data_IF_300378669891
#
_entry.id   IF_300378669891
#
_cell.length_a   1.000
_cell.length_b   1.000
_cell.length_c   1.000
_cell.angle_alpha   90.00
_cell.angle_beta   90.00
_cell.angle_gamma   90.00
#
_symmetry.space_group_name_H-M   'P 1'
#
loop_
_entity.id
_entity.type
_entity.pdbx_description
1 polymer ?
#
# COMPACT_ATOMS: atom_id res chain seq x y z
N UNK A 1 32.28 -6.83 -24.80
CA UNK A 1 31.11 -5.77 -24.23
C UNK A 1 30.63 -6.10 -22.66
N UNK A 2 31.42 -5.01 -22.27
CA UNK A 2 31.02 -4.87 -20.50
C UNK A 2 29.69 -5.09 -20.52
N UNK A 3 29.13 -5.91 -19.48
CA UNK A 3 28.20 -5.94 -19.12
C UNK A 3 28.05 -4.82 -17.85
N UNK A 4 27.63 -3.35 -18.49
CA UNK A 4 27.44 -2.38 -17.20
C UNK A 4 26.37 -3.30 -16.10
N UNK A 5 26.80 -3.40 -15.23
CA UNK A 5 25.88 -3.59 -13.63
C UNK A 5 25.23 -2.99 -13.59
N UNK A 6 23.67 -2.78 -13.94
CA UNK A 6 22.69 -2.45 -13.69
C UNK A 6 22.69 -1.71 -12.00
N UNK A 7 23.08 -0.47 -11.69
CA UNK A 7 22.81 -0.59 -10.35
C UNK A 7 21.49 -0.80 -9.62
N UNK A 8 21.61 -1.82 -8.34
CA UNK A 8 19.86 -1.71 -8.14
C UNK A 8 19.18 -1.15 -7.45
N UNK A 9 19.66 0.14 -6.86
CA UNK A 9 18.70 0.97 -6.64
C UNK A 9 19.41 2.35 -7.15
N UNK A 10 18.66 3.42 -7.04
CA UNK A 10 19.35 5.05 -7.05
C UNK A 10 18.44 6.18 -6.13
N UNK A 11 19.38 7.15 -6.05
CA UNK A 11 18.95 8.00 -4.83
C UNK A 11 18.97 9.30 -5.48
N UNK A 12 17.43 10.07 -5.19
CA UNK A 12 17.42 11.00 -5.84
C UNK A 12 16.91 12.27 -5.14
N UNK A 13 18.42 13.25 -4.85
CA UNK A 13 18.06 14.21 -3.75
C UNK A 13 17.41 15.21 -4.63
N UNK A 14 16.28 16.11 -3.77
CA UNK A 14 15.75 17.38 -4.55
C UNK A 14 16.54 18.50 -3.97
N UNK A 15 16.50 19.90 -4.64
CA UNK A 15 16.73 21.09 -4.14
C UNK A 15 16.35 21.24 -2.99
N UNK A 16 17.28 22.09 -2.28
CA UNK A 16 16.89 22.86 -0.88
C UNK A 16 15.29 22.79 -0.86
N UNK A 17 14.50 22.71 -0.07
CA UNK A 17 13.19 23.44 0.63
C UNK A 17 13.11 23.67 2.16
N UNK A 18 11.94 24.09 2.10
CA UNK A 18 11.67 24.98 3.72
C UNK A 18 10.20 24.22 4.01
N UNK A 19 9.88 24.17 5.02
CA UNK A 19 8.77 24.01 5.67
C UNK A 19 8.74 24.47 7.04
N UNK A 20 7.89 25.71 7.57
CA UNK A 20 7.71 25.89 8.65
C UNK A 20 9.32 26.74 9.44
N UNK A 21 10.11 27.31 8.66
CA UNK A 21 11.85 27.43 9.15
C UNK A 21 12.24 26.55 8.77
N UNK A 22 12.17 25.48 8.85
CA UNK A 22 13.17 24.30 8.76
C UNK A 22 13.61 23.71 7.05
N UNK A 23 15.05 23.55 7.08
CA UNK A 23 15.48 23.77 5.82
C UNK A 23 15.53 22.31 5.70
N UNK A 24 15.29 21.70 4.41
CA UNK A 24 15.64 20.58 4.16
C UNK A 24 15.90 20.31 2.94
N UNK A 25 16.47 19.28 2.36
CA UNK A 25 16.36 18.13 1.32
C UNK A 25 15.52 16.81 1.44
N UNK A 26 15.11 16.34 0.13
CA UNK A 26 14.28 14.70 0.35
C UNK A 26 15.28 14.25 -0.84
N UNK A 27 16.00 13.13 -0.26
CA UNK A 27 16.50 11.49 -0.23
C UNK A 27 15.40 10.58 -0.89
N UNK A 28 15.51 10.97 -1.56
CA UNK A 28 13.92 9.65 -2.89
C UNK A 28 14.72 8.55 -3.15
N UNK A 29 14.41 7.23 -2.28
CA UNK A 29 15.00 5.78 -3.62
C UNK A 29 13.65 4.84 -4.27
N UNK A 30 14.55 5.01 -5.09
CA UNK A 30 14.34 4.05 -6.33
C UNK A 30 14.84 3.02 -6.66
N UNK A 31 14.46 1.72 -6.38
CA UNK A 31 14.84 0.38 -6.67
C UNK A 31 14.48 0.12 -8.30
N UNK A 32 15.28 0.00 -9.17
CA UNK A 32 15.42 -0.01 -10.41
C UNK A 32 15.50 -1.56 -11.02
N UNK A 33 15.66 -2.58 -10.44
CA UNK A 33 15.07 -3.78 -10.98
C UNK A 33 13.69 -3.94 -11.37
N UNK A 34 13.32 -4.82 -12.28
CA UNK A 34 11.81 -5.09 -12.84
C UNK A 34 11.13 -5.56 -11.34
N UNK A 35 11.54 -6.35 -10.56
CA UNK A 35 11.02 -7.03 -9.56
C UNK A 35 11.20 -6.21 -8.18
N UNK A 36 11.82 -5.02 -8.27
CA UNK A 36 12.16 -4.08 -7.43
C UNK A 36 12.43 -4.96 -6.25
N UNK A 37 13.42 -6.17 -6.15
CA UNK A 37 14.46 -6.65 -5.20
C UNK A 37 15.76 -5.93 -5.03
N UNK A 38 16.15 -5.80 -3.70
CA UNK A 38 17.31 -5.68 -3.60
C UNK A 38 17.90 -6.62 -2.68
N UNK A 39 19.13 -6.80 -2.66
CA UNK A 39 19.85 -7.58 -1.60
C UNK A 39 21.03 -6.70 -0.60
N UNK A 40 21.22 -7.23 0.60
CA UNK A 40 22.22 -6.67 1.37
C UNK A 40 23.31 -5.82 0.73
N UNK A 41 23.64 -6.91 -0.16
CA UNK A 41 25.51 -7.05 -0.96
C UNK A 41 24.80 -5.45 -1.77
N UNK A 42 23.69 -5.34 -2.19
CA UNK A 42 23.25 -3.86 -3.10
C UNK A 42 23.60 -2.65 -2.30
N UNK A 43 24.05 -2.32 -1.10
CA UNK A 43 24.44 -1.34 -0.26
C UNK A 43 25.82 -0.61 -0.29
N UNK A 44 26.64 -1.96 -0.67
CA UNK A 44 28.55 -2.29 0.08
C UNK A 44 28.66 -0.57 -0.41
N UNK A 45 28.68 -0.53 -1.74
CA UNK A 45 29.51 0.80 -2.48
C UNK A 45 28.16 1.90 -2.84
N UNK A 46 27.47 1.71 -1.96
CA UNK A 46 26.05 3.16 -2.39
C UNK A 46 26.83 4.28 -1.60
N UNK A 47 26.62 5.24 -2.95
CA UNK A 47 27.22 7.28 -2.37
C UNK A 47 26.25 7.03 -2.40
N UNK A 48 26.00 8.37 -1.52
CA UNK A 48 25.24 9.25 -1.25
C UNK A 48 25.49 10.32 -1.89
N UNK A 49 24.43 11.37 -2.70
CA UNK A 49 24.65 12.43 -3.44
C UNK A 49 25.46 13.73 -2.59
N UNK A 50 26.37 13.98 -3.88
CA UNK A 50 27.54 14.89 -3.31
C UNK A 50 26.98 16.26 -2.76
N UNK A 51 25.69 16.50 -2.96
CA UNK A 51 25.04 17.96 -3.06
C UNK A 51 24.19 18.39 -1.77
N UNK A 52 24.40 17.33 -0.51
CA UNK A 52 23.54 17.28 1.05
C UNK A 52 24.01 17.94 1.49
N UNK A 53 23.14 19.16 1.59
CA UNK A 53 23.41 20.70 2.69
C UNK A 53 23.50 19.72 4.12
N UNK A 54 24.26 19.65 4.67
CA UNK A 54 24.33 18.80 6.49
C UNK A 54 23.45 20.34 6.87
N UNK A 55 23.55 21.43 6.59
CA UNK A 55 23.11 21.85 7.91
C UNK A 55 21.34 22.57 7.95
N UNK A 56 20.62 21.83 7.30
CA UNK A 56 19.42 21.12 7.41
C UNK A 56 18.77 19.99 7.53
N UNK A 57 18.06 19.64 6.95
CA UNK A 57 17.58 17.68 7.87
C UNK A 57 17.60 17.50 6.12
N UNK A 58 17.59 15.91 6.62
CA UNK A 58 17.29 14.98 5.58
C UNK A 58 16.07 14.23 5.62
N UNK A 59 15.20 14.28 4.78
CA UNK A 59 13.25 13.51 4.62
C UNK A 59 13.99 12.49 3.42
N UNK A 60 14.06 11.19 3.88
CA UNK A 60 14.49 9.99 3.45
C UNK A 60 12.60 9.51 2.67
N UNK A 61 12.59 9.11 1.80
CA UNK A 61 11.63 8.65 0.99
C UNK A 61 11.66 7.52 -0.14
N UNK A 62 10.48 6.39 -0.11
CA UNK A 62 10.64 5.62 -0.68
C UNK A 62 10.41 4.20 -0.32
N UNK A 63 10.10 3.31 -1.53
CA UNK A 63 9.79 1.95 -1.23
C UNK A 63 11.18 1.39 -1.07
N UNK A 64 11.44 0.75 0.66
CA UNK A 64 12.74 0.09 0.43
C UNK A 64 12.45 -1.11 1.68
N UNK A 65 13.30 -1.70 1.59
CA UNK A 65 13.39 -2.64 3.33
C UNK A 65 14.31 -1.43 4.62
N UNK A 66 13.69 -1.95 5.52
CA UNK A 66 14.04 -1.51 6.72
C UNK A 66 15.46 -1.32 6.62
N UNK A 67 16.51 -2.24 6.34
CA UNK A 67 17.92 -2.05 6.54
C UNK A 67 18.43 -0.77 5.64
N UNK A 68 17.78 -0.69 4.35
CA UNK A 68 18.06 0.16 3.88
C UNK A 68 18.19 1.73 4.32
N UNK A 69 16.71 1.68 5.35
CA UNK A 69 16.38 2.75 6.11
C UNK A 69 17.36 3.06 7.07
N UNK A 70 17.62 2.26 8.01
CA UNK A 70 18.75 1.89 8.52
C UNK A 70 19.98 2.47 8.71
N UNK A 71 20.59 1.95 7.06
CA UNK A 71 21.96 2.21 6.51
C UNK A 71 21.47 3.96 6.53
N UNK A 72 20.64 4.44 5.44
CA UNK A 72 21.07 5.39 5.08
C UNK A 72 20.96 6.66 6.24
N UNK A 73 19.81 6.30 7.08
CA UNK A 73 20.03 7.00 8.31
C UNK A 73 20.90 7.25 9.39
N UNK A 74 21.97 6.24 9.25
CA UNK A 74 23.37 6.15 9.69
C UNK A 74 24.03 7.39 8.96
N UNK A 75 24.32 6.60 7.61
CA UNK A 75 25.18 7.59 6.33
C UNK A 75 24.70 9.34 6.46
N UNK A 76 23.55 9.75 7.07
CA UNK A 76 22.78 10.61 6.88
C UNK A 76 23.02 11.48 8.24
N UNK A 77 23.68 10.91 9.72
CA UNK A 77 23.37 11.54 10.66
C UNK A 77 24.53 12.76 10.61
N UNK A 78 25.30 13.34 9.42
CA UNK A 78 26.44 14.47 9.88
C UNK A 78 24.85 16.04 9.92
N UNK A 79 23.70 15.61 9.20
CA UNK A 79 23.13 16.02 9.13
C UNK A 79 22.35 17.09 9.90
N UNK A 80 21.77 18.35 10.10
CA UNK A 80 20.65 18.74 11.30
C UNK A 80 19.45 17.86 12.02
N UNK A 81 18.79 17.32 11.34
CA UNK A 81 17.92 16.06 11.73
C UNK A 81 17.94 15.29 10.23
N UNK A 82 17.02 13.91 10.39
CA UNK A 82 16.53 12.97 10.08
C UNK A 82 15.41 13.01 9.53
N UNK A 83 14.38 12.69 9.00
CA UNK A 83 13.21 11.56 9.05
C UNK A 83 12.61 10.88 7.84
N UNK A 84 11.92 9.94 8.11
CA UNK A 84 11.44 9.26 7.18
C UNK A 84 9.99 9.46 7.27
N UNK A 85 9.91 9.37 5.44
CA UNK A 85 8.54 10.27 5.11
C UNK A 85 7.40 8.77 4.81
N UNK A 86 6.29 9.35 5.36
CA UNK A 86 5.28 8.22 5.44
C UNK A 86 4.02 9.15 5.28
N UNK A 87 3.62 8.76 3.69
CA UNK A 87 2.64 9.05 3.41
C UNK A 87 1.13 9.51 3.88
N UNK A 88 1.20 8.20 5.16
CA UNK A 88 -0.12 8.44 5.75
C UNK A 88 -0.02 9.35 7.45
N UNK A 89 1.12 10.05 6.95
CA UNK A 89 1.19 11.12 8.41
C UNK A 89 2.01 12.59 8.06
N UNK A 90 3.23 12.10 7.04
CA UNK A 90 3.96 13.25 6.71
C UNK A 90 5.39 12.59 6.82
N UNK A 91 6.67 13.76 7.25
CA UNK A 91 7.90 13.37 7.34
C UNK A 91 8.19 12.51 9.16
N UNK A 92 8.21 11.68 10.07
CA UNK A 92 8.13 11.27 11.22
C UNK A 92 10.36 11.49 11.67
N UNK A 93 10.31 12.51 12.04
CA UNK A 93 11.79 12.49 12.81
C UNK A 93 12.38 11.37 13.58
N UNK A 94 13.43 10.67 13.20
CA UNK A 94 14.08 10.07 13.41
C UNK A 94 15.30 9.88 14.32
N UNK A 95 15.93 10.69 13.45
CA UNK A 95 17.45 11.04 14.71
C UNK A 95 17.44 12.83 14.54
N UNK A 96 18.14 13.47 15.31
CA UNK A 96 18.31 14.63 15.37
C UNK A 96 19.67 14.75 16.08
N UNK A 97 20.26 15.96 15.47
CA UNK A 97 21.21 16.79 16.05
C UNK A 97 21.13 18.02 16.41
N UNK A 98 19.87 18.78 15.92
CA UNK A 98 19.31 19.78 15.87
C UNK A 98 18.73 19.96 17.20
N UNK A 99 18.81 21.50 18.19
CA UNK A 99 17.14 21.91 18.88
C UNK A 99 15.50 22.65 18.31
N UNK A 100 15.86 22.46 16.53
CA UNK A 100 14.67 22.67 15.97
C UNK A 100 13.52 21.61 16.03
N UNK A 101 14.24 19.88 16.33
CA UNK A 101 12.94 19.37 15.94
C UNK A 101 13.38 18.51 17.18
N UNK A 102 12.31 17.61 17.56
CA UNK A 102 12.46 16.06 18.62
C UNK A 102 12.39 14.87 17.77
N UNK A 103 12.87 13.57 18.44
CA UNK A 103 12.38 12.83 17.44
C UNK A 103 10.65 12.21 17.53
N UNK A 104 10.12 11.83 16.93
CA UNK A 104 8.92 11.47 16.43
C UNK A 104 8.34 12.37 15.82
N UNK A 105 8.42 13.44 16.41
CA UNK A 105 7.88 14.95 15.44
C UNK A 105 7.58 14.50 13.59
N UNK A 106 6.25 15.13 13.56
CA UNK A 106 5.97 14.66 12.74
C UNK A 106 5.55 16.25 11.69
N UNK A 107 6.48 16.09 10.52
CA UNK A 107 6.45 17.12 9.73
C UNK A 107 5.87 17.71 8.55
N UNK A 108 4.71 18.11 8.58
CA UNK A 108 3.70 18.06 7.58
C UNK A 108 4.02 18.48 6.28
N UNK A 109 4.65 17.85 5.34
CA UNK A 109 4.92 17.78 4.30
C UNK A 109 4.23 16.75 3.11
N UNK A 110 4.10 17.55 2.12
CA UNK A 110 3.71 16.17 0.42
C UNK A 110 5.05 16.28 -0.20
N UNK A 111 6.02 15.52 -0.17
CA UNK A 111 6.98 15.82 -1.35
C UNK A 111 6.66 15.46 -2.79
N UNK A 112 7.00 16.18 -3.53
CA UNK A 112 6.97 16.19 -4.69
C UNK A 112 6.54 14.50 -6.00
N UNK A 113 7.39 13.71 -5.07
CA UNK A 113 7.57 12.06 -5.09
C UNK A 113 6.28 11.72 -4.80
N UNK A 114 5.20 11.81 -4.92
CA UNK A 114 3.90 11.46 -4.93
C UNK A 114 3.14 11.73 -6.28
N UNK A 115 3.36 12.46 -6.92
CA UNK A 115 3.23 13.21 -8.56
C UNK A 115 3.96 13.86 -9.34
N UNK A 116 5.29 13.77 -9.28
CA UNK A 116 5.90 14.83 -10.34
C UNK A 116 7.22 13.71 -11.12
N UNK A 117 7.32 12.59 -10.70
CA UNK A 117 8.82 12.06 -11.73
C UNK A 117 8.54 10.69 -11.80
N UNK A 118 7.17 9.85 -12.29
CA UNK A 118 7.30 9.40 -13.59
C UNK A 118 5.70 9.82 -14.52
N UNK A 119 6.04 10.07 -15.40
CA UNK A 119 5.43 10.55 -16.50
C UNK A 119 4.13 9.74 -16.75
N UNK A 120 2.91 9.50 -15.52
CA UNK A 120 1.98 8.98 -16.12
C UNK A 120 0.27 9.96 -15.62
N UNK A 121 -0.21 10.72 -16.33
CA UNK A 121 -1.18 10.69 -16.57
C UNK A 121 -1.72 11.47 -15.45
N UNK A 122 -1.79 12.92 -16.03
CA UNK A 122 -3.19 13.90 -15.15
C UNK A 122 -4.41 13.46 -15.09
N UNK A 123 -4.59 11.87 -15.51
CA UNK A 123 -6.33 11.46 -16.15
C UNK A 123 -6.51 10.44 -15.08
N UNK A 124 -6.09 10.24 -14.02
CA UNK A 124 -6.31 9.50 -12.36
C UNK A 124 -6.98 10.64 -11.65
N UNK A 125 -7.57 11.33 -11.52
CA UNK A 125 -8.04 12.25 -10.35
C UNK A 125 -9.69 12.78 -10.47
N UNK A 126 -10.10 12.05 -10.29
CA UNK A 126 -11.17 12.67 -10.10
C UNK A 126 -10.83 14.67 -9.35
N UNK A 127 -11.57 15.15 -10.47
CA UNK A 127 -11.10 16.54 -10.31
C UNK A 127 -12.14 17.42 -9.46
N UNK A 128 -13.03 16.83 -9.17
CA UNK A 128 -14.01 17.54 -8.16
C UNK A 128 -13.28 17.72 -6.79
N UNK A 129 -12.95 16.29 -6.18
CA UNK A 129 -12.56 15.50 -5.14
C UNK A 129 -10.73 15.96 -4.78
N UNK A 130 -10.20 16.05 -5.70
CA UNK A 130 -8.47 16.12 -5.65
C UNK A 130 -7.80 14.59 -5.15
N UNK A 131 -9.13 13.83 -4.91
CA UNK A 131 -8.51 12.42 -3.91
C UNK A 131 -8.53 11.10 -5.29
N UNK A 132 -7.73 10.46 -4.82
CA UNK A 132 -7.91 8.97 -5.84
C UNK A 132 -8.74 8.13 -5.46
N UNK A 133 -9.41 7.62 -6.29
CA UNK A 133 -9.81 5.74 -5.92
C UNK A 133 -9.23 5.23 -4.62
N UNK A 134 -10.05 4.69 -3.92
CA UNK A 134 -9.61 3.44 -3.38
C UNK A 134 -10.78 2.38 -3.03
N UNK A 135 -9.62 1.47 -3.71
CA UNK A 135 -10.71 0.13 -3.85
C UNK A 135 -10.62 -0.96 -2.55
N UNK A 136 -11.96 -0.72 -1.86
CA UNK A 136 -12.10 -1.70 -0.63
C UNK A 136 -12.10 -3.45 -1.22
N UNK A 137 -11.15 -4.56 -0.61
CA UNK A 137 -11.04 -5.66 -0.91
C UNK A 137 -11.55 -6.11 0.40
N UNK A 138 -12.56 -7.05 0.08
CA UNK A 138 -13.67 -7.49 0.79
C UNK A 138 -14.24 -8.98 0.79
N UNK A 139 -14.80 -9.65 1.89
CA UNK A 139 -15.39 -11.29 1.86
C UNK A 139 -15.66 -11.58 3.04
N UNK A 140 -15.78 -12.44 3.02
CA UNK A 140 -15.69 -13.56 4.39
C UNK A 140 -14.50 -14.52 4.82
N UNK A 141 -13.80 -14.46 6.03
CA UNK A 141 -12.62 -15.10 6.25
C UNK A 141 -12.69 -16.26 5.40
N UNK A 142 -10.97 -16.18 5.50
CA UNK A 142 -10.11 -17.70 4.45
C UNK A 142 -10.61 -17.50 2.85
N UNK A 143 -11.33 -16.31 2.50
CA UNK A 143 -11.53 -16.77 0.65
C UNK A 143 -10.20 -16.05 -0.22
N UNK A 144 -9.29 -15.91 0.51
CA UNK A 144 -8.10 -15.17 -0.36
C UNK A 144 -8.12 -13.74 -0.43
N UNK A 145 -8.83 -13.47 0.54
CA UNK A 145 -8.65 -11.57 0.28
C UNK A 145 -7.03 -10.73 0.21
N UNK A 146 -6.30 -11.22 1.20
CA UNK A 146 -5.05 -10.96 1.30
C UNK A 146 -4.07 -11.55 0.60
N UNK A 147 -4.44 -12.30 -0.19
CA UNK A 147 -4.07 -13.12 -1.20
C UNK A 147 -3.89 -12.47 -2.60
N UNK A 148 -5.20 -12.26 -3.09
CA UNK A 148 -5.95 -11.30 -4.33
C UNK A 148 -5.37 -9.70 -3.82
N UNK A 149 -5.60 -9.45 -2.20
CA UNK A 149 -4.91 -8.08 -1.87
C UNK A 149 -3.50 -7.48 -2.96
N UNK A 150 -2.57 -8.28 -2.15
CA UNK A 150 -1.47 -8.48 -2.35
C UNK A 150 -1.24 -8.95 -4.33
N UNK A 151 -1.54 -10.11 -4.63
CA UNK A 151 -1.62 -10.30 -6.30
C UNK A 151 -2.05 -9.32 -6.81
N UNK A 152 -3.30 -8.54 -6.64
CA UNK A 152 -3.40 -7.42 -7.49
C UNK A 152 -2.68 -6.16 -7.49
N UNK A 153 -2.39 -5.92 -6.19
CA UNK A 153 -0.96 -4.88 -6.05
C UNK A 153 0.16 -4.75 -6.95
N UNK A 154 0.59 -6.34 -6.35
CA UNK A 154 1.85 -6.74 -7.92
C UNK A 154 1.58 -6.60 -9.21
N UNK A 155 0.87 -6.82 -9.38
CA UNK A 155 0.14 -6.74 -11.33
C UNK A 155 0.35 -5.69 -11.58
N UNK A 156 -0.43 -4.56 -10.87
CA UNK A 156 -1.03 -3.34 -11.02
C UNK A 156 0.62 -2.05 -10.92
N UNK A 157 1.25 -2.71 -10.19
CA UNK A 157 2.87 -2.13 -9.30
C UNK A 157 3.30 -1.37 -11.14
N UNK A 158 3.66 -2.31 -11.74
CA UNK A 158 4.76 -2.11 -13.30
C UNK A 158 4.17 -0.93 -14.09
N UNK A 159 2.73 -0.78 -14.34
CA UNK A 159 2.07 0.24 -14.99
C UNK A 159 1.39 1.45 -13.95
N UNK A 160 1.22 0.97 -12.90
CA UNK A 160 0.82 1.97 -11.81
C UNK A 160 2.34 2.03 -10.56
N UNK A 161 2.97 3.07 -10.91
CA UNK A 161 3.66 2.79 -9.41
C UNK A 161 3.39 3.36 -8.24
N UNK A 162 2.62 4.10 -8.36
CA UNK A 162 2.45 5.55 -7.37
C UNK A 162 0.54 5.09 -6.67
N UNK A 163 0.57 3.35 -6.85
CA UNK A 163 -0.86 3.13 -6.03
C UNK A 163 -0.40 2.42 -4.57
N UNK A 164 -0.97 2.25 -4.06
CA UNK A 164 -0.76 1.42 -2.25
C UNK A 164 -1.47 0.46 -1.83
N UNK A 165 -0.93 -0.26 -1.01
CA UNK A 165 -1.81 -1.24 -0.27
C UNK A 165 -1.90 -0.99 1.22
N UNK A 166 -2.73 -0.33 1.64
CA UNK A 166 -3.36 -0.42 2.76
C UNK A 166 -4.11 -1.50 3.42
N UNK A 167 -3.14 -2.42 4.38
CA UNK A 167 -3.96 -3.39 5.27
C UNK A 167 -4.52 -2.68 6.66
N UNK A 168 -6.12 -2.54 6.73
CA UNK A 168 -6.55 -2.24 7.92
C UNK A 168 -7.40 -3.49 8.61
N UNK A 169 -6.52 -4.62 8.89
CA UNK A 169 -7.01 -5.30 9.51
C UNK A 169 -6.23 -6.02 11.37
N UNK A 170 -7.08 -5.99 12.22
CA UNK A 170 -6.43 -5.82 13.41
C UNK A 170 -6.38 -7.21 14.32
N UNK A 171 -7.08 -8.70 13.28
CA UNK A 171 -7.45 -9.73 14.08
C UNK A 171 -6.09 -10.86 14.12
N UNK A 172 -5.03 -9.79 13.78
CA UNK A 172 -3.71 -11.06 13.18
C UNK A 172 -3.52 -11.95 11.57
N UNK A 173 -4.47 -12.00 10.50
CA UNK A 173 -4.67 -12.08 9.60
C UNK A 173 -3.31 -11.34 8.93
N UNK A 174 -2.75 -12.55 7.58
CA UNK A 174 -1.80 -11.72 7.04
C UNK A 174 -0.27 -11.49 7.32
N UNK A 175 0.34 -11.81 8.88
CA UNK A 175 1.44 -11.45 9.34
C UNK A 175 2.13 -12.98 9.70
N UNK A 176 1.48 -13.80 9.92
CA UNK A 176 1.78 -15.20 10.51
C UNK A 176 2.43 -16.01 9.48
N UNK A 177 2.70 -16.22 8.27
CA UNK A 177 3.00 -16.77 7.25
C UNK A 177 4.46 -16.23 7.19
N UNK A 178 4.74 -14.76 7.22
CA UNK A 178 6.25 -14.37 7.89
C UNK A 178 6.76 -15.28 8.41
N UNK A 179 6.35 -15.27 10.17
CA UNK A 179 6.97 -15.61 11.46
C UNK A 179 6.62 -17.09 11.73
N UNK A 180 5.50 -18.23 11.01
CA UNK A 180 5.42 -19.52 10.93
C UNK A 180 6.37 -20.25 9.33
N UNK A 181 6.47 -19.49 8.11
CA UNK A 181 6.59 -20.59 7.11
C UNK A 181 5.56 -21.37 6.29
N UNK A 182 5.94 -21.55 5.07
CA UNK A 182 4.82 -21.94 4.16
C UNK A 182 3.81 -23.25 5.15
N UNK A 183 4.68 -23.82 5.99
CA UNK A 183 4.64 -25.39 6.44
C UNK A 183 3.85 -25.47 7.46
N UNK A 184 3.48 -24.08 8.16
CA UNK A 184 3.06 -23.77 9.71
C UNK A 184 1.21 -24.70 8.98
N UNK A 185 1.45 -25.45 10.56
CA UNK A 185 -0.67 -26.06 10.17
C UNK A 185 -1.14 -25.33 10.70
N UNK A 186 -2.91 -25.33 10.36
CA UNK A 186 -4.14 -24.79 10.49
C UNK A 186 -4.05 -24.46 12.19
N UNK A 187 -3.59 -25.23 12.58
CA UNK A 187 -3.45 -25.23 14.42
C UNK A 187 -2.60 -24.20 14.76
N UNK A 188 -1.35 -24.04 14.01
CA UNK A 188 -0.37 -23.06 14.33
C UNK A 188 -0.62 -21.39 14.00
N UNK A 189 -0.87 -21.34 13.07
CA UNK A 189 -1.33 -19.98 12.31
C UNK A 189 -2.91 -19.70 13.44
N UNK A 190 -4.04 -20.12 13.97
CA UNK A 190 -4.82 -20.30 14.68
C UNK A 190 -4.08 -19.79 15.70
N UNK A 191 -3.28 -20.40 16.57
CA UNK A 191 -2.82 -20.03 18.11
C UNK A 191 -1.68 -19.01 17.66
N UNK A 192 -1.15 -18.54 16.51
CA UNK A 192 -0.56 -17.53 16.25
C UNK A 192 -1.91 -16.44 16.27
N UNK A 193 -2.33 -16.76 15.76
CA UNK A 193 -3.29 -15.26 15.29
C UNK A 193 -4.23 -15.11 16.84
N UNK A 194 -4.23 -15.81 17.52
CA UNK A 194 -5.11 -16.26 19.37
C UNK A 194 -3.90 -15.20 19.72
N UNK A 195 -2.51 -15.78 20.04
CA UNK A 195 -1.48 -15.09 20.64
C UNK A 195 -1.40 -13.80 20.30
N UNK A 196 -1.19 -13.16 19.19
CA UNK A 196 -1.11 -11.80 18.19
C UNK A 196 -1.99 -10.64 18.07
N UNK A 197 -3.11 -11.53 18.33
CA UNK A 197 -4.68 -10.57 18.16
C UNK A 197 -4.39 -9.87 18.63
N UNK A 198 -4.25 -8.40 18.54
CA UNK A 198 -4.46 -6.73 19.19
C UNK A 198 -6.07 -6.87 19.67
N UNK A 199 -6.37 -6.23 20.39
CA UNK A 199 -7.49 -5.83 20.78
C UNK A 199 -8.36 -4.48 19.67
N UNK A 200 -9.50 -4.40 19.37
CA UNK A 200 -10.07 -3.06 18.73
C UNK A 200 -10.53 -2.23 19.48
N UNK A 201 -9.94 -1.52 19.15
CA UNK A 201 -9.77 -0.19 19.78
C UNK A 201 -10.78 0.67 19.33
N UNK A 202 -11.63 1.87 19.60
CA UNK A 202 -12.49 2.73 18.64
C UNK A 202 -11.59 3.24 18.66
N UNK A 203 -10.01 3.92 18.15
CA UNK A 203 -9.31 4.47 17.53
C UNK A 203 -9.02 3.68 16.59
N UNK A 204 -9.16 2.70 16.08
CA UNK A 204 -8.19 1.67 15.42
C UNK A 204 -8.95 2.14 13.64
N UNK A 205 -10.47 1.78 14.03
CA UNK A 205 -10.61 2.56 12.64
C UNK A 205 -10.97 3.95 12.10
N UNK A 206 -10.90 4.96 13.11
CA UNK A 206 -10.93 6.35 12.38
C UNK A 206 -9.37 6.31 12.09
N UNK A 207 -8.18 5.69 12.81
CA UNK A 207 -6.90 6.07 12.53
C UNK A 207 -6.62 5.57 11.08
N UNK A 208 -7.56 4.63 10.87
CA UNK A 208 -7.39 3.64 9.13
C UNK A 208 -7.64 4.82 8.51
N UNK A 209 -9.17 5.04 8.84
CA UNK A 209 -9.92 5.74 7.86
C UNK A 209 -8.97 7.48 7.14
N UNK A 210 -8.27 7.93 8.49
CA UNK A 210 -7.58 8.80 8.48
C UNK A 210 -6.22 8.45 7.41
N UNK A 211 -5.59 7.51 7.84
CA UNK A 211 -4.94 7.18 7.11
C UNK A 211 -4.84 7.03 5.14
N UNK A 212 -6.32 6.22 5.08
CA UNK A 212 -6.29 6.16 4.09
C UNK A 212 -6.58 7.65 3.41
N UNK A 213 -7.24 8.50 3.50
CA UNK A 213 -7.58 9.78 3.26
C UNK A 213 -6.31 10.29 2.77
N UNK A 214 -5.43 10.27 3.83
CA UNK A 214 -3.79 10.88 3.19
C UNK A 214 -3.72 10.22 2.16
N UNK A 215 -3.34 8.99 2.02
CA UNK A 215 -3.25 8.24 1.35
C UNK A 215 -3.73 8.67 -0.34
N UNK A 216 -5.24 8.72 -0.35
CA UNK A 216 -5.42 8.91 -1.33
C UNK A 216 -5.30 10.08 -2.12
N UNK A 217 -4.63 11.02 -1.17
CA UNK A 217 -4.27 13.00 -1.60
C UNK A 217 -2.91 12.55 -2.39
N UNK A 218 -1.80 11.86 -2.28
CA UNK A 218 -0.76 11.63 -3.11
C UNK A 218 -0.22 10.28 -4.22
N UNK A 219 -1.66 9.46 -3.61
CA UNK A 219 -1.43 7.97 -4.03
C UNK A 219 -2.25 8.32 -5.61
N UNK A 220 -2.38 7.28 -6.99
CA UNK A 220 -3.21 6.82 -7.89
C UNK A 220 -4.48 6.17 -7.41
N UNK A 221 -3.97 5.05 -6.86
CA UNK A 221 -5.06 3.90 -6.31
C UNK A 221 -4.35 4.13 -4.43
N UNK A 222 -5.58 3.51 -3.79
CA UNK A 222 -5.45 3.05 -2.58
C UNK A 222 -6.30 1.73 -2.61
N UNK A 223 -5.64 0.22 -2.49
CA UNK A 223 -6.28 -1.17 -2.23
C UNK A 223 -6.44 -0.91 -0.87
N UNK A 224 -7.40 -1.05 -0.30
CA UNK A 224 -7.45 -1.48 1.21
C UNK A 224 -8.27 -2.91 1.56
N UNK A 225 -7.12 -3.52 2.01
CA UNK A 225 -7.23 -4.86 2.38
C UNK A 225 -8.28 -4.84 3.94
N UNK A 226 -9.34 -5.75 4.16
CA UNK A 226 -10.22 -5.45 5.40
C UNK A 226 -10.21 -6.64 5.62
N UNK A 227 -10.35 -7.05 6.89
CA UNK A 227 -10.75 -8.24 7.69
C UNK A 227 -12.02 -9.02 7.81
N UNK A 228 -11.90 -10.14 7.53
CA UNK A 228 -13.33 -11.01 7.14
C UNK A 228 -14.53 -11.06 7.27
N UNK A 229 -15.10 -9.92 8.49
CA UNK A 229 -16.51 -9.87 9.22
C UNK A 229 -16.92 -8.36 8.70
N UNK A 230 -18.38 -8.41 8.36
CA UNK A 230 -18.93 -7.09 8.27
C UNK A 230 -19.55 -6.60 9.56
N UNK A 231 -19.31 -5.34 9.95
CA UNK A 231 -19.20 -5.06 11.16
C UNK A 231 -19.33 -3.33 11.02
N UNK A 232 -20.62 -2.96 11.66
CA UNK A 232 -20.68 -1.56 11.65
C UNK A 232 -19.23 -0.49 12.66
N UNK A 233 -18.82 -0.79 13.29
CA UNK A 233 -17.19 -0.35 13.85
C UNK A 233 -16.47 -0.06 12.36
N UNK A 234 -16.60 -0.76 11.03
CA UNK A 234 -15.92 -0.54 9.92
C UNK A 234 -16.26 1.10 9.34
N UNK A 235 -17.50 1.72 9.49
CA UNK A 235 -18.13 2.78 8.96
C UNK A 235 -17.06 3.70 8.53
N UNK A 236 -16.15 3.83 10.06
CA UNK A 236 -14.92 5.54 8.80
C UNK A 236 -14.48 4.97 7.93
N UNK A 237 -13.88 3.05 7.80
CA UNK A 237 -13.34 2.49 6.46
C UNK A 237 -14.06 2.88 5.31
N UNK A 238 -15.38 2.73 5.08
CA UNK A 238 -16.02 2.81 3.96
C UNK A 238 -16.17 4.25 3.88
N UNK A 239 -16.71 5.11 4.60
CA UNK A 239 -16.55 6.59 4.53
C UNK A 239 -15.19 7.17 3.72
N UNK A 240 -14.12 6.78 3.80
CA UNK A 240 -12.39 6.48 3.42
C UNK A 240 -12.57 5.95 1.94
N UNK A 241 -13.44 5.36 1.44
CA UNK A 241 -12.94 4.63 0.68
C UNK A 241 -13.83 4.94 -0.69
N UNK A 242 -14.04 4.22 -2.05
CA UNK A 242 -15.01 4.48 -3.49
C UNK A 242 -15.16 3.56 -4.13
N UNK A 243 -14.79 2.34 -3.90
CA UNK A 243 -14.71 1.25 -4.72
C UNK A 243 -14.70 0.33 -3.96
N UNK A 244 -15.49 -1.18 -4.36
CA UNK A 244 -15.45 -2.56 -3.67
C UNK A 244 -15.15 -3.46 -4.76
N UNK A 245 -14.38 -4.12 -4.31
CA UNK A 245 -14.55 -6.00 -4.87
C UNK A 245 -14.60 -6.96 -3.87
N UNK A 246 -15.34 -7.71 -3.93
CA UNK A 246 -15.92 -8.78 -2.94
C UNK A 246 -15.20 -9.90 -3.21
N UNK A 247 -14.27 -11.22 -2.87
CA UNK A 247 -13.88 -12.52 -3.16
C UNK A 247 -14.19 -12.97 -1.66
N UNK A 248 -15.29 -13.98 -2.57
CA UNK A 248 -16.15 -15.39 -1.15
C UNK A 248 -15.93 -16.84 -2.06
N UNK A 249 -15.64 -17.42 -0.74
CA UNK A 249 -15.43 -19.08 -1.22
C UNK A 249 -17.40 -19.17 -0.21
N UNK A 250 -18.01 -18.48 -0.61
CA UNK A 250 -19.23 -18.35 0.32
C UNK A 250 -20.48 -17.52 -0.62
N UNK A 251 -20.87 -18.53 -1.62
CA UNK A 251 -21.73 -17.45 -2.13
C UNK A 251 -22.93 -17.12 -1.71
N UNK A 252 -23.47 -17.45 -0.46
CA UNK A 252 -24.74 -16.79 0.58
C UNK A 252 -24.30 -15.71 1.12
N UNK A 253 -22.92 -15.67 1.63
CA UNK A 253 -22.26 -14.20 2.07
C UNK A 253 -22.07 -13.25 1.29
N UNK A 254 -22.12 -13.45 -0.11
CA UNK A 254 -21.83 -12.32 -0.97
C UNK A 254 -22.56 -10.64 -1.09
N UNK A 255 -24.15 -11.18 -0.20
CA UNK A 255 -25.48 -10.39 -0.48
C UNK A 255 -25.28 -9.04 0.75
N UNK A 256 -24.81 -10.02 1.94
CA UNK A 256 -24.31 -9.26 3.04
C UNK A 256 -23.68 -8.33 2.96
N UNK A 257 -21.74 -8.20 1.89
CA UNK A 257 -21.31 -7.83 1.42
C UNK A 257 -21.74 -6.62 0.66
N UNK A 258 -22.61 -7.13 -0.56
CA UNK A 258 -23.00 -5.53 -1.55
C UNK A 258 -23.60 -4.88 -0.05
N UNK A 259 -25.24 -5.41 0.86
CA UNK A 259 -25.83 -4.64 1.44
C UNK A 259 -25.02 -3.64 2.43
N UNK A 260 -23.72 -4.02 2.92
CA UNK A 260 -22.65 -3.35 3.53
C UNK A 260 -22.07 -2.39 3.00
N UNK A 261 -21.16 -2.60 1.75
CA UNK A 261 -20.41 -1.65 0.95
C UNK A 261 -21.31 -0.93 -0.09
N UNK A 262 -22.40 -1.47 -0.43
CA UNK A 262 -23.22 -0.55 -1.45
C UNK A 262 -24.41 0.44 -1.09
N UNK A 263 -25.26 -0.17 -0.15
CA UNK A 263 -26.24 0.30 0.61
C UNK A 263 -25.88 1.65 1.67
N UNK A 264 -24.72 1.07 2.65
CA UNK A 264 -24.76 1.35 3.51
C UNK A 264 -23.09 2.32 3.30
N UNK A 265 -21.95 1.90 2.73
CA UNK A 265 -21.05 2.79 1.91
C UNK A 265 -21.39 3.64 1.09
N UNK A 266 -22.01 3.71 -0.15
CA UNK A 266 -22.91 4.11 -1.22
C UNK A 266 -21.12 4.34 -1.89
N UNK A 267 -20.73 2.72 -1.84
CA UNK A 267 -19.62 2.35 -2.53
C UNK A 267 -20.09 1.85 -3.98
N UNK A 268 -19.01 2.00 -5.16
CA UNK A 268 -19.40 1.24 -6.30
C UNK A 268 -18.81 0.22 -6.34
N UNK A 269 -19.62 -1.40 -7.03
CA UNK A 269 -18.88 -2.78 -7.11
C UNK A 269 -18.15 -2.64 -8.36
N UNK A 270 -16.93 -3.02 -8.60
CA UNK A 270 -16.40 -3.23 -9.32
C UNK A 270 -15.91 -4.81 -9.77
N UNK A 271 -16.15 -5.97 -8.89
CA UNK A 271 -16.14 -6.91 -9.08
C UNK A 271 -16.74 -8.10 -7.95
N UNK A 272 -17.27 -8.74 -8.21
CA UNK A 272 -17.41 -10.54 -7.47
C UNK A 272 -16.58 -11.46 -7.68
N UNK A 273 -15.68 -12.02 -6.97
CA UNK A 273 -14.98 -13.63 -6.84
C UNK A 273 -15.48 -14.48 -6.44
N UNK A 274 -16.11 -15.39 -6.96
CA UNK A 274 -16.94 -16.49 -6.22
C UNK A 274 -15.35 -17.60 -5.93
N UNK A 275 -13.96 -17.40 -4.94
CA UNK A 275 -13.55 -18.19 -4.83
C UNK A 275 -13.09 -19.44 -4.64
N UNK A 276 -12.72 -20.06 -5.65
CA UNK A 276 -11.83 -21.85 -5.46
C UNK A 276 -11.21 -22.47 -5.27
N UNK A 277 -10.69 -23.31 -4.84
CA UNK A 277 -9.25 -24.24 -4.99
C UNK A 277 -9.03 -24.61 -6.22
N UNK A 278 -9.94 -25.38 -7.07
CA UNK A 278 -9.27 -25.42 -8.31
C UNK A 278 -8.95 -24.63 -9.19
N UNK A 279 -7.80 -24.64 -10.03
CA UNK A 279 -7.71 -23.86 -11.51
C UNK A 279 -8.87 -23.88 -12.40
N UNK A 280 -9.78 -22.65 -12.43
CA UNK A 280 -10.90 -21.99 -13.13
C UNK A 280 -10.81 -21.05 -13.80
N UNK A 281 -11.15 -20.29 -14.54
CA UNK A 281 -11.31 -18.62 -14.64
C UNK A 281 -12.86 -19.00 -15.66
N UNK A 282 -14.03 -18.34 -15.34
CA UNK A 282 -15.11 -18.38 -15.63
C UNK A 282 -16.57 -16.91 -15.19
N UNK A 283 -16.29 -16.13 -16.47
CA UNK A 283 -17.08 -15.09 -16.06
C UNK A 283 -18.18 -15.46 -16.23
N UNK A 284 -19.14 -14.87 -15.63
CA UNK A 284 -20.63 -15.08 -15.32
C UNK A 284 -21.25 -14.01 -15.77
N UNK A 285 -20.89 -12.67 -15.32
CA UNK A 285 -21.69 -11.67 -16.09
C UNK A 285 -20.48 -10.60 -15.80
N UNK A 286 -20.52 -9.67 -16.47
CA UNK A 286 -19.77 -8.49 -16.71
C UNK A 286 -20.93 -7.04 -17.38
N UNK A 287 -22.03 -6.62 -16.81
CA UNK A 287 -22.83 -5.93 -16.49
C UNK A 287 -22.86 -5.19 -15.31
N UNK A 288 -22.12 -3.71 -15.08
CA UNK A 288 -22.65 -3.04 -14.11
C UNK A 288 -21.12 -3.65 -12.96
N UNK A 289 -20.80 -4.44 -12.93
CA UNK A 289 -19.72 -5.06 -12.16
C UNK A 289 -19.06 -6.38 -12.75
N UNK A 290 -18.00 -6.94 -12.82
CA UNK A 290 -17.89 -8.43 -12.99
C UNK A 290 -17.91 -9.04 -12.06
N UNK A 291 -18.54 -10.40 -12.25
CA UNK A 291 -18.73 -11.37 -11.47
C UNK A 291 -17.91 -12.58 -12.07
N UNK A 292 -17.46 -13.27 -11.54
CA UNK A 292 -16.28 -14.32 -11.87
C UNK A 292 -16.14 -15.79 -10.91
N UNK A 293 -16.02 -16.93 -11.20
CA UNK A 293 -15.29 -17.79 -10.33
C UNK A 293 -13.68 -18.10 -10.64
N UNK A 294 -13.55 -18.00 -9.77
CA UNK A 294 -11.56 -17.75 -10.12
C UNK A 294 -11.14 -18.55 -8.70
N UNK A 295 -9.83 -18.97 -9.37
CA UNK A 295 -9.18 -19.51 -7.95
C UNK A 295 -7.95 -20.27 -8.76
N UNK A 296 -6.96 -21.06 -8.22
CA UNK A 296 -6.92 -21.09 -6.25
C UNK A 296 -6.15 -19.60 -5.94
N UNK A 297 -7.03 -18.97 -5.27
CA UNK A 297 -6.22 -17.88 -4.37
C UNK A 297 -6.13 -18.06 -3.36
N UNK A 298 -4.70 -19.13 -3.30
CA UNK A 298 -4.08 -19.22 -2.52
C UNK A 298 -2.39 -19.17 -2.19
N UNK A 299 -1.96 -18.43 -1.01
CA UNK A 299 -0.78 -18.14 -1.52
C UNK A 299 0.56 -19.15 -2.11
N UNK A 300 0.87 -18.45 -2.95
CA UNK A 300 2.15 -19.20 -3.76
C UNK A 300 1.86 -20.22 -4.69
N UNK A 301 0.24 -20.14 -4.49
CA UNK A 301 -0.14 -20.91 -6.21
C UNK A 301 -0.78 -19.50 -7.20
N UNK A 302 -1.04 -18.58 -6.64
CA UNK A 302 -1.40 -17.82 -7.80
C UNK A 302 -0.35 -17.38 -8.86
N UNK A 303 -0.67 -17.68 -10.24
CA UNK A 303 -0.10 -17.72 -10.80
C UNK A 303 0.02 -16.03 -11.86
N UNK A 304 -1.19 -15.40 -11.72
CA UNK A 304 -1.34 -14.36 -12.27
C UNK A 304 -2.67 -14.18 -11.73
N UNK A 305 -3.05 -12.56 -11.98
CA UNK A 305 -4.55 -11.78 -11.34
C UNK A 305 -5.37 -12.08 -12.81
N UNK A 306 -6.51 -12.75 -13.15
CA UNK A 306 -6.98 -12.93 -14.36
C UNK A 306 -7.19 -11.50 -14.78
N UNK A 307 -7.46 -11.54 -16.29
CA UNK A 307 -7.13 -9.89 -17.20
C UNK A 307 -8.46 -9.26 -17.00
N UNK A 308 -9.37 -10.00 -17.08
CA UNK A 308 -10.98 -9.49 -16.41
C UNK A 308 -10.36 -8.28 -15.50
N UNK A 309 -10.46 -9.24 -14.54
CA UNK A 309 -10.20 -9.06 -12.77
C UNK A 309 -9.23 -7.40 -13.54
N UNK A 310 -8.41 -7.32 -13.54
CA UNK A 310 -7.14 -6.60 -13.88
C UNK A 310 -7.71 -5.41 -14.21
N UNK A 311 -8.07 -6.00 -15.65
CA UNK A 311 -9.39 -4.31 -16.57
C UNK A 311 -10.48 -3.94 -15.99
N UNK A 312 -11.25 -4.59 -15.41
CA UNK A 312 -12.38 -4.20 -14.34
C UNK A 312 -11.69 -3.07 -12.71
N UNK A 313 -10.89 -3.26 -12.58
CA UNK A 313 -9.81 -2.63 -11.88
C UNK A 313 -9.14 -1.75 -12.15
N UNK A 314 -8.64 -1.62 -13.29
CA UNK A 314 -7.66 -0.76 -14.17
C UNK A 314 -9.12 0.14 -14.69
N UNK A 315 -10.07 0.34 -14.67
CA UNK A 315 -11.66 1.42 -15.01
C UNK A 315 -11.40 2.21 -14.08
N UNK A 316 -11.24 1.71 -12.71
CA UNK A 316 -11.33 2.72 -11.67
C UNK A 316 -10.36 4.06 -11.66
N UNK A 317 -8.82 4.09 -12.55
CA UNK A 317 -8.41 4.82 -12.77
C UNK A 317 -9.21 6.13 -13.54
N UNK A 318 -9.78 5.73 -14.13
CA UNK A 318 -10.40 6.33 -15.63
C UNK A 318 -11.74 6.90 -15.36
N UNK A 319 -12.03 6.85 -13.93
CA UNK A 319 -13.24 7.31 -13.99
C UNK A 319 -13.59 8.71 -14.27
N UNK A 320 -14.22 8.73 -15.40
CA UNK A 320 -14.87 9.94 -15.90
C UNK A 320 -15.92 10.24 -15.29
N UNK A 321 -16.59 11.47 -14.67
CA UNK A 321 -17.43 11.66 -14.20
C UNK A 321 -18.83 11.55 -14.86
#
# INVERSE_FOLDING_TARGET
MSKRTMMALHLHLSEPLSVQGLKYQLLSIELTKSDRLIEPQDIKNLELPPDIDTTGGVVISGRAPMWLYSYLTHELHPTAWIACYDPRLGAVVSATNSRQVYIGQVIPINPPNGRQNHGLAKDAINIETGLCPALMIVGPPDSGKSVLSHALFQALLPEHPDIYLQRAHWDGEGNYVLELGLEATDEEIEAFKLRNKGALTERFFPYHAQAILQLRRQKSLVIVDVGGMVQPEKLPILEACTHYLIISSKPQAVNAWHEFCHDRGNLKPVAVIHSTLAEVERIHKNESYLEITSGPWVRGQVNAVPESILKSTKSIFVSKS
#
